data_IF_556427782353
#
_entry.id   IF_556427782353
#
_cell.length_a   1.000
_cell.length_b   1.000
_cell.length_c   1.000
_cell.angle_alpha   90.00
_cell.angle_beta   90.00
_cell.angle_gamma   90.00
#
_symmetry.space_group_name_H-M   'P 1'
#
loop_
_entity.id
_entity.type
_entity.pdbx_description
1 polymer ?
#
# COMPACT_ATOMS: atom_id res chain seq x y z
N UNK A 1 18.41 -8.68 6.03
CA UNK A 1 17.23 -9.38 4.74
C UNK A 1 16.22 -9.47 5.60
N UNK A 2 15.27 -8.56 4.39
CA UNK A 2 14.00 -8.81 5.20
C UNK A 2 13.50 -8.61 3.89
N UNK A 3 11.86 -9.39 3.71
CA UNK A 3 10.85 -8.84 2.43
C UNK A 3 9.68 -8.18 3.03
N UNK A 4 9.18 -7.62 2.00
CA UNK A 4 8.08 -6.90 1.96
C UNK A 4 6.74 -7.40 1.30
N UNK A 5 5.48 -7.24 1.23
CA UNK A 5 4.72 -7.81 0.92
C UNK A 5 3.27 -6.48 1.14
N UNK A 6 2.49 -7.08 -0.04
CA UNK A 6 1.09 -6.60 0.62
C UNK A 6 0.14 -7.22 -0.63
N UNK A 7 -1.22 -6.91 -0.08
CA UNK A 7 -2.38 -6.84 -1.48
C UNK A 7 -2.41 -8.38 -1.54
N UNK A 8 -2.99 -9.49 -0.78
CA UNK A 8 -3.03 -11.02 -1.01
C UNK A 8 -3.98 -11.61 -1.28
N UNK A 9 -4.89 -11.23 -2.76
CA UNK A 9 -6.31 -11.17 -2.57
C UNK A 9 -6.48 -13.08 -2.97
N UNK A 10 -6.71 -13.57 -1.65
CA UNK A 10 -6.71 -15.16 -2.00
C UNK A 10 -7.70 -15.39 -3.36
N UNK A 11 -8.87 -14.69 -3.88
CA UNK A 11 -9.57 -15.62 -5.21
C UNK A 11 -8.71 -14.81 -6.24
N UNK A 12 -8.04 -14.21 -6.43
CA UNK A 12 -7.34 -13.62 -7.36
C UNK A 12 -5.99 -14.43 -7.90
N UNK A 13 -5.62 -15.45 -6.89
CA UNK A 13 -4.52 -16.12 -7.62
C UNK A 13 -4.36 -17.04 -6.37
N UNK A 14 -2.83 -17.58 -6.93
CA UNK A 14 -2.30 -18.67 -6.10
C UNK A 14 -1.08 -17.74 -5.43
N UNK A 15 -0.46 -17.71 -3.86
CA UNK A 15 0.46 -16.54 -3.28
C UNK A 15 1.44 -17.14 -3.53
N UNK A 16 2.33 -17.42 -4.74
CA UNK A 16 3.34 -17.90 -5.11
C UNK A 16 4.26 -17.13 -4.69
N UNK A 17 4.01 -15.54 -4.54
CA UNK A 17 5.23 -14.73 -3.74
C UNK A 17 5.66 -15.46 -2.76
N UNK A 18 5.05 -15.86 -1.80
CA UNK A 18 5.06 -16.59 -0.13
C UNK A 18 5.71 -17.57 -0.85
N UNK A 19 5.73 -18.34 -1.19
CA UNK A 19 6.12 -20.01 -1.59
C UNK A 19 8.11 -19.48 -2.19
N UNK A 20 8.29 -18.20 -3.13
CA UNK A 20 8.99 -18.27 -3.13
C UNK A 20 10.11 -17.69 -2.30
N UNK A 21 9.52 -16.75 -1.71
CA UNK A 21 9.95 -16.10 -0.51
C UNK A 21 10.80 -17.14 0.67
N UNK A 22 9.81 -18.37 0.97
CA UNK A 22 10.08 -19.01 1.89
C UNK A 22 11.28 -19.84 1.50
N UNK A 23 11.80 -19.75 0.14
CA UNK A 23 13.45 -19.93 -0.08
C UNK A 23 14.55 -18.87 -0.44
N UNK A 24 14.07 -18.19 0.78
CA UNK A 24 15.44 -16.93 0.14
C UNK A 24 15.75 -16.54 2.07
N UNK A 25 16.99 -16.54 2.09
CA UNK A 25 17.64 -16.39 3.49
C UNK A 25 17.70 -14.89 4.08
N UNK A 26 16.51 -14.57 4.58
CA UNK A 26 15.85 -13.17 5.63
C UNK A 26 15.70 -13.40 6.52
N UNK A 27 15.88 -12.61 7.68
CA UNK A 27 15.96 -12.35 8.79
C UNK A 27 14.17 -12.13 9.08
N UNK A 28 13.74 -11.61 8.36
CA UNK A 28 11.80 -11.48 8.82
C UNK A 28 11.10 -10.87 7.53
N UNK A 29 9.75 -10.93 7.46
CA UNK A 29 9.41 -10.51 6.32
C UNK A 29 8.12 -9.45 6.53
N UNK A 30 7.89 -8.36 5.88
CA UNK A 30 6.90 -7.39 6.42
C UNK A 30 5.68 -7.93 5.96
N UNK A 31 4.53 -7.60 5.78
CA UNK A 31 2.71 -7.35 5.09
C UNK A 31 2.54 -6.30 6.06
N UNK A 32 2.25 -5.21 4.78
CA UNK A 32 1.83 -3.67 4.79
C UNK A 32 0.82 -3.57 4.73
N UNK A 33 -0.27 -4.41 4.83
CA UNK A 33 -1.51 -4.82 4.60
C UNK A 33 -2.82 -5.32 3.21
N UNK A 34 -3.45 -5.24 3.73
CA UNK A 34 -4.42 -6.12 2.41
C UNK A 34 -4.30 -8.05 3.11
N UNK A 35 -4.16 -8.20 3.61
CA UNK A 35 -3.35 -9.65 4.17
C UNK A 35 -4.92 -10.40 3.62
N UNK A 36 -6.30 -10.12 4.22
CA UNK A 36 -6.91 -10.56 3.68
C UNK A 36 -7.66 -9.43 3.19
N UNK A 37 -9.02 -9.73 2.05
CA UNK A 37 -10.00 -8.85 1.90
C UNK A 37 -11.40 -9.03 1.95
N UNK A 38 -12.26 -8.05 2.50
CA UNK A 38 -13.65 -8.46 3.18
C UNK A 38 -14.40 -8.79 1.86
N UNK A 39 -14.45 -8.54 0.55
CA UNK A 39 -15.55 -9.00 -0.37
C UNK A 39 -16.17 -10.41 -0.23
N UNK A 40 -17.42 -10.69 -0.85
CA UNK A 40 -17.83 -11.84 -1.10
C UNK A 40 -17.81 -12.34 -2.02
N UNK A 41 -17.75 -13.31 -2.77
CA UNK A 41 -18.06 -13.98 -3.99
C UNK A 41 -19.24 -13.14 -4.68
N UNK A 42 -18.17 -12.59 -5.99
CA UNK A 42 -18.67 -11.97 -6.96
C UNK A 42 -18.33 -10.31 -6.97
N UNK A 43 -17.44 -9.89 -5.67
CA UNK A 43 -17.11 -8.54 -5.85
C UNK A 43 -15.04 -8.51 -5.98
N UNK A 44 -14.72 -7.59 -6.05
CA UNK A 44 -13.54 -7.13 -6.27
C UNK A 44 -12.41 -8.58 -6.36
N UNK A 45 -11.57 -8.87 -7.63
CA UNK A 45 -10.69 -9.91 -7.59
C UNK A 45 -10.99 -11.34 -7.73
N UNK A 46 -12.26 -11.68 -7.51
CA UNK A 46 -13.46 -12.96 -7.56
C UNK A 46 -13.59 -13.46 -8.93
N UNK A 47 -13.02 -13.01 -9.57
CA UNK A 47 -13.34 -13.71 -11.37
C UNK A 47 -12.65 -15.08 -11.60
N UNK A 48 -12.02 -15.73 -11.01
CA UNK A 48 -10.99 -16.93 -11.11
C UNK A 48 -11.41 -17.20 -9.97
N UNK A 49 -12.13 -16.78 -9.01
CA UNK A 49 -12.13 -17.57 -7.91
C UNK A 49 -12.70 -19.70 -7.84
N UNK A 50 -13.62 -19.58 -9.00
CA UNK A 50 -14.62 -20.71 -8.89
C UNK A 50 -12.85 -21.39 -9.65
N UNK A 51 -12.43 -21.03 -10.85
CA UNK A 51 -11.89 -21.98 -11.71
C UNK A 51 -10.69 -22.38 -10.94
N UNK A 52 -10.24 -21.65 -9.89
CA UNK A 52 -8.88 -22.03 -9.23
C UNK A 52 -8.90 -22.21 -7.94
N UNK A 53 -10.60 -22.73 -7.56
CA UNK A 53 -11.22 -23.47 -6.43
C UNK A 53 -10.54 -22.43 -5.21
N UNK A 54 -10.37 -21.21 -5.43
CA UNK A 54 -10.21 -20.23 -4.30
C UNK A 54 -11.47 -19.35 -3.83
N UNK A 55 -12.38 -19.61 -4.21
CA UNK A 55 -13.69 -19.19 -3.46
C UNK A 55 -13.74 -18.41 -1.94
N UNK A 56 -14.24 -16.65 -2.15
CA UNK A 56 -14.04 -16.80 -0.28
C UNK A 56 -14.66 -17.50 0.69
N UNK A 57 -14.67 -17.68 1.53
CA UNK A 57 -15.18 -18.25 2.95
C UNK A 57 -15.53 -16.92 3.64
N UNK A 58 -16.09 -16.34 4.37
CA UNK A 58 -17.51 -16.78 4.14
C UNK A 58 -17.89 -16.24 2.51
N UNK A 59 -18.89 -16.79 1.71
CA UNK A 59 -18.94 -16.38 0.54
C UNK A 59 -20.09 -14.96 0.37
N UNK A 60 -20.25 -14.39 1.95
CA UNK A 60 -20.67 -13.21 1.89
C UNK A 60 -19.93 -12.24 2.21
N UNK A 61 -19.83 -11.14 2.15
CA UNK A 61 -19.17 -9.95 2.60
C UNK A 61 -19.26 -9.70 4.21
N UNK A 62 -17.69 -9.16 4.44
CA UNK A 62 -17.25 -9.62 5.92
C UNK A 62 -18.00 -7.99 7.35
N UNK A 63 -18.75 -8.90 7.85
CA UNK A 63 -19.68 -8.22 9.16
C UNK A 63 -19.01 -8.54 10.66
N UNK A 64 -19.39 -9.55 10.54
CA UNK A 64 -19.92 -10.04 11.97
C UNK A 64 -18.05 -10.38 12.53
N UNK A 65 -17.80 -10.63 13.73
CA UNK A 65 -16.31 -11.45 14.10
C UNK A 65 -16.13 -12.72 14.02
N UNK A 66 -17.43 -13.42 13.50
CA UNK A 66 -17.05 -14.98 12.94
C UNK A 66 -16.86 -14.94 11.30
N UNK A 67 -17.44 -13.68 10.89
CA UNK A 67 -16.83 -14.24 9.38
C UNK A 67 -15.27 -13.37 9.12
N UNK A 68 -14.91 -12.70 9.78
CA UNK A 68 -13.57 -12.29 10.01
C UNK A 68 -12.38 -13.03 10.49
N UNK A 69 -13.03 -14.09 11.57
CA UNK A 69 -12.48 -15.06 11.58
C UNK A 69 -12.01 -16.56 10.66
N UNK A 70 -13.29 -16.72 9.95
CA UNK A 70 -13.44 -17.62 8.52
C UNK A 70 -12.60 -17.25 7.91
N UNK A 71 -12.55 -15.88 7.40
CA UNK A 71 -11.57 -15.36 6.34
C UNK A 71 -10.14 -15.25 6.51
N UNK A 72 -9.40 -15.49 8.00
CA UNK A 72 -8.93 -15.45 8.41
C UNK A 72 -7.95 -17.07 8.31
N UNK A 73 -8.83 -17.45 8.73
CA UNK A 73 -8.56 -19.04 8.81
C UNK A 73 -8.31 -19.61 7.20
N UNK A 74 -9.29 -19.29 6.24
CA UNK A 74 -9.11 -19.74 4.95
C UNK A 74 -7.31 -19.42 4.77
N UNK A 75 -6.97 -17.54 4.43
CA UNK A 75 -6.12 -17.23 4.27
C UNK A 75 -5.13 -18.17 5.22
N UNK A 76 -4.89 -18.50 6.16
CA UNK A 76 -4.02 -19.04 7.12
C UNK A 76 -3.77 -20.78 6.89
N UNK A 77 -4.95 -20.83 6.08
CA UNK A 77 -4.96 -22.67 5.56
C UNK A 77 -4.16 -22.71 4.48
N UNK A 78 -4.02 -21.71 3.43
CA UNK A 78 -3.57 -21.64 2.65
C UNK A 78 -2.01 -22.18 2.27
N UNK A 79 -1.58 -23.58 1.30
CA UNK A 79 -0.21 -23.59 1.71
C UNK A 79 1.31 -23.07 1.66
N UNK A 80 0.98 -22.11 0.82
CA UNK A 80 2.17 -21.17 0.28
C UNK A 80 2.04 -20.35 1.34
N UNK A 81 0.98 -19.68 1.93
CA UNK A 81 0.88 -19.05 3.21
C UNK A 81 1.67 -19.41 4.66
N UNK A 82 1.14 -20.81 4.55
CA UNK A 82 1.55 -21.59 5.64
C UNK A 82 3.24 -22.01 5.80
N UNK A 83 3.60 -21.89 4.83
CA UNK A 83 5.01 -22.36 4.22
C UNK A 83 6.05 -21.05 5.01
N UNK A 84 5.57 -19.72 4.06
CA UNK A 84 6.34 -18.55 4.64
C UNK A 84 6.09 -18.88 6.29
N UNK A 85 5.04 -18.51 6.39
CA UNK A 85 4.70 -18.41 8.04
C UNK A 85 5.76 -19.01 8.97
N UNK A 86 6.07 -20.82 8.29
CA UNK A 86 6.66 -21.40 9.31
C UNK A 86 8.17 -21.26 9.44
N UNK A 87 8.89 -20.61 8.24
CA UNK A 87 10.21 -20.69 7.73
C UNK A 87 10.62 -19.23 8.53
N UNK A 88 9.55 -18.20 8.37
CA UNK A 88 10.31 -16.75 9.09
C UNK A 88 9.55 -15.96 9.68
N UNK A 89 9.84 -14.71 10.65
CA UNK A 89 9.10 -14.44 11.15
C UNK A 89 8.37 -13.21 10.44
N UNK A 90 7.00 -13.03 11.15
CA UNK A 90 5.89 -11.95 10.37
C UNK A 90 6.36 -10.25 11.14
N UNK A 91 6.43 -9.39 10.34
CA UNK A 91 6.07 -8.11 11.05
C UNK A 91 4.84 -7.81 10.35
N UNK A 92 3.70 -7.25 10.80
CA UNK A 92 2.37 -6.97 10.11
C UNK A 92 2.06 -5.70 10.75
N UNK A 93 1.27 -5.19 9.88
CA UNK A 93 0.61 -4.23 10.11
C UNK A 93 -0.92 -4.15 9.07
N UNK A 94 -1.90 -3.57 9.21
CA UNK A 94 -3.08 -3.83 8.55
C UNK A 94 -3.15 -2.66 7.38
N UNK A 95 -3.79 -3.09 6.53
CA UNK A 95 -4.52 -1.61 5.64
C UNK A 95 -6.38 -1.52 5.68
N UNK A 96 -6.87 -1.01 4.60
CA UNK A 96 -8.05 -0.92 4.81
C UNK A 96 -9.08 -2.19 4.62
N UNK A 97 -8.65 -3.48 3.72
CA UNK A 97 -9.58 -4.52 3.64
C UNK A 97 -9.42 -5.51 4.55
N UNK A 98 -8.68 -4.99 5.77
CA UNK A 98 -8.92 -5.44 6.73
C UNK A 98 -9.71 -5.21 7.36
N UNK A 99 -10.53 -4.54 7.61
CA UNK A 99 -11.53 -4.11 7.75
C UNK A 99 -12.93 -4.01 6.82
N UNK A 100 -12.42 -2.88 5.68
CA UNK A 100 -13.31 -2.75 4.43
C UNK A 100 -12.88 -1.67 3.60
N UNK A 101 -12.85 -1.86 2.13
CA UNK A 101 -12.61 -0.72 1.22
C UNK A 101 -11.61 1.25 1.68
N UNK A 102 -10.96 1.64 1.76
CA UNK A 102 -10.77 2.74 1.63
C UNK A 102 -11.31 3.57 2.87
N UNK A 103 -11.02 2.68 3.96
CA UNK A 103 -11.73 2.81 5.58
C UNK A 103 -10.74 3.84 6.32
N UNK A 104 -11.46 4.77 6.98
CA UNK A 104 -11.00 6.04 8.05
C UNK A 104 -11.53 5.47 8.86
N UNK A 105 -10.91 6.62 10.08
CA UNK A 105 -11.63 6.57 11.38
C UNK A 105 -13.58 6.09 11.69
N UNK A 106 -14.07 6.38 11.31
CA UNK A 106 -15.33 6.29 11.49
C UNK A 106 -15.85 6.14 10.06
N UNK A 107 -15.68 5.02 8.78
CA UNK A 107 -16.07 4.69 8.68
C UNK A 107 -15.51 3.77 7.10
N UNK A 108 -15.78 3.58 6.24
CA UNK A 108 -14.95 2.99 4.58
C UNK A 108 -15.79 3.79 3.87
N UNK A 109 -15.42 3.51 2.42
CA UNK A 109 -16.21 3.75 1.19
C UNK A 109 -17.05 2.54 1.08
N UNK A 110 -16.82 1.07 1.30
CA UNK A 110 -16.98 0.00 1.10
C UNK A 110 -18.13 -0.39 2.55
N UNK A 111 -18.95 1.10 3.29
CA UNK A 111 -19.68 0.77 4.24
C UNK A 111 -20.88 1.52 4.09
N UNK A 112 -21.79 0.59 3.82
CA UNK A 112 -23.37 1.90 4.19
C UNK A 112 -24.01 1.87 5.32
N UNK A 113 -24.99 2.86 5.71
CA UNK A 113 -25.54 2.79 6.82
C UNK A 113 -26.63 1.26 7.04
N UNK A 114 -26.94 0.66 6.14
CA UNK A 114 -27.84 -0.71 5.94
C UNK A 114 -26.95 -1.86 6.43
N UNK A 115 -25.95 -1.54 6.07
CA UNK A 115 -24.62 -2.64 6.91
C UNK A 115 -24.52 -2.67 8.21
N UNK A 116 -25.15 -1.61 8.72
CA UNK A 116 -25.12 -1.27 10.36
C UNK A 116 -23.90 -0.30 11.08
N UNK A 117 -23.56 -0.45 12.61
CA UNK A 117 -22.41 0.49 12.59
C UNK A 117 -21.27 0.61 12.50
N UNK A 118 -20.71 1.10 11.54
CA UNK A 118 -19.30 0.95 11.14
C UNK A 118 -18.45 0.69 11.91
N UNK A 119 -18.19 1.00 13.29
CA UNK A 119 -17.47 1.12 14.45
C UNK A 119 -17.42 -0.34 15.40
N UNK A 120 -18.93 -0.87 15.12
CA UNK A 120 -18.93 -2.61 15.46
C UNK A 120 -17.91 -3.37 14.55
N UNK A 121 -18.64 -3.08 13.27
CA UNK A 121 -17.46 -3.76 12.09
C UNK A 121 -16.20 -3.63 12.19
N UNK A 122 -15.20 -2.67 12.51
CA UNK A 122 -14.49 -2.26 12.54
C UNK A 122 -13.60 -2.90 14.68
N UNK A 123 -14.66 -3.12 14.97
CA UNK A 123 -14.39 -3.56 16.36
C UNK A 123 -14.08 -5.41 16.19
N UNK A 124 -14.87 -6.26 15.24
CA UNK A 124 -15.33 -7.47 14.79
C UNK A 124 -13.77 -7.43 14.09
N UNK A 125 -13.66 -6.65 13.07
CA UNK A 125 -12.42 -7.41 11.99
C UNK A 125 -10.95 -6.85 12.81
N UNK A 126 -10.88 -5.68 13.74
CA UNK A 126 -9.94 -5.77 14.30
C UNK A 126 -9.25 -6.68 15.61
N UNK A 127 -10.57 -7.30 16.43
CA UNK A 127 -10.55 -8.25 17.22
C UNK A 127 -10.28 -9.97 16.34
N UNK A 128 -10.31 -9.75 15.18
CA UNK A 128 -10.17 -10.77 14.36
C UNK A 128 -8.87 -10.63 14.42
N UNK A 129 -8.34 -9.66 14.05
CA UNK A 129 -7.29 -9.28 13.14
C UNK A 129 -5.94 -9.84 14.24
N UNK A 130 -6.05 -9.53 15.47
CA UNK A 130 -5.16 -9.89 16.86
C UNK A 130 -5.24 -11.03 17.14
N UNK A 131 -6.28 -11.79 16.84
CA UNK A 131 -6.36 -13.08 17.22
C UNK A 131 -5.20 -14.22 16.26
N UNK A 132 -5.41 -13.34 14.67
CA UNK A 132 -5.06 -14.26 13.69
C UNK A 132 -3.14 -13.76 13.52
N UNK A 133 -3.27 -12.67 13.82
CA UNK A 133 -1.76 -11.91 13.42
C UNK A 133 -0.86 -12.33 14.63
N UNK A 134 0.58 -12.32 14.52
CA UNK A 134 1.60 -12.87 15.33
C UNK A 134 2.05 -11.35 15.94
N UNK A 135 0.89 -10.74 16.60
CA UNK A 135 1.39 -9.42 16.99
C UNK A 135 1.29 -9.12 18.30
N UNK A 136 2.13 -8.61 18.74
CA UNK A 136 2.23 -8.55 20.42
C UNK A 136 1.36 -7.05 20.64
N UNK A 137 0.59 -6.87 21.41
CA UNK A 137 -0.54 -5.80 21.68
C UNK A 137 0.30 -5.42 22.21
N UNK A 138 0.65 -3.71 22.14
CA UNK A 138 0.96 -3.00 23.29
C UNK A 138 -0.11 -2.04 24.41
N UNK A 139 0.49 -1.56 25.42
CA UNK A 139 -0.31 -1.11 26.65
C UNK A 139 -1.46 -0.07 25.68
N UNK A 140 -0.95 0.59 24.94
CA UNK A 140 -1.88 1.83 24.37
C UNK A 140 -2.47 1.21 23.35
N UNK A 141 -2.85 -0.29 22.88
CA UNK A 141 -3.67 -0.84 21.68
C UNK A 141 -3.15 0.00 20.26
N UNK A 142 -2.35 0.37 19.97
CA UNK A 142 -2.22 1.03 18.44
C UNK A 142 -1.11 0.00 17.86
N UNK A 143 -1.18 -0.03 16.68
CA UNK A 143 -0.70 -1.19 15.89
C UNK A 143 0.60 -0.44 15.42
N UNK A 144 0.34 0.71 15.48
CA UNK A 144 2.37 1.47 14.75
C UNK A 144 3.31 1.26 16.09
N UNK A 145 4.25 0.56 15.65
CA UNK A 145 5.64 0.64 16.20
C UNK A 145 6.74 0.41 15.53
N UNK A 146 8.05 0.46 16.35
CA UNK A 146 9.51 0.56 16.00
C UNK A 146 10.20 -0.87 15.82
N UNK A 147 11.21 -1.19 15.62
CA UNK A 147 12.33 -2.21 15.95
C UNK A 147 13.52 -1.47 15.29
N UNK A 148 14.49 -1.84 16.44
CA UNK A 148 15.95 -1.46 15.69
C UNK A 148 16.81 -3.08 16.05
N UNK A 149 17.43 -2.79 14.80
CA UNK A 149 18.89 -3.79 14.31
C UNK A 149 19.62 -3.29 14.80
N UNK A 150 20.43 -3.03 16.11
CA UNK A 150 21.40 -2.34 16.75
C UNK A 150 21.70 -0.92 15.94
N UNK A 151 22.73 -0.31 15.37
CA UNK A 151 23.32 0.52 14.83
C UNK A 151 22.69 0.54 12.98
N UNK A 152 22.01 -0.13 12.45
CA UNK A 152 22.22 -0.45 11.59
C UNK A 152 20.29 -0.15 10.83
N UNK A 153 19.62 -0.23 11.59
CA UNK A 153 18.16 -0.04 10.98
C UNK A 153 17.30 0.63 12.00
N UNK A 154 16.65 1.59 11.55
CA UNK A 154 15.60 1.87 12.52
C UNK A 154 13.85 1.75 11.73
N UNK A 155 13.53 0.70 12.07
CA UNK A 155 11.81 0.34 10.94
C UNK A 155 11.13 1.12 11.87
N UNK A 156 10.08 1.64 11.52
CA UNK A 156 9.08 2.12 11.84
C UNK A 156 8.30 1.84 11.72
N UNK A 157 6.69 0.78 12.17
CA UNK A 157 5.37 0.75 11.27
C UNK A 157 4.76 1.77 11.63
N UNK A 158 3.59 2.37 10.73
CA UNK A 158 2.87 3.21 10.45
C UNK A 158 1.43 2.51 10.65
N UNK A 159 0.15 3.20 10.94
CA UNK A 159 -0.82 3.27 10.93
C UNK A 159 -1.55 4.06 10.46
N UNK A 160 -1.59 3.69 8.78
CA UNK A 160 -1.99 5.06 7.98
C UNK A 160 -4.21 4.67 7.81
N UNK A 161 -4.73 3.93 8.16
CA UNK A 161 -5.92 3.84 8.22
C UNK A 161 -7.13 3.77 9.45
N UNK A 162 -6.73 3.54 10.78
CA UNK A 162 -7.05 3.24 11.69
C UNK A 162 -7.52 4.20 13.07
N UNK A 163 -6.00 4.54 13.45
CA UNK A 163 -5.96 5.33 14.44
C UNK A 163 -6.71 7.13 14.32
N UNK A 164 -6.40 7.27 13.27
CA UNK A 164 -6.41 9.21 13.00
C UNK A 164 -7.28 9.50 12.04
N UNK A 165 -6.89 8.91 10.87
CA UNK A 165 -7.09 9.37 9.42
C UNK A 165 -8.48 9.60 9.01
N UNK A 166 -9.17 11.17 9.05
CA UNK A 166 -9.75 11.75 8.64
C UNK A 166 -10.46 11.30 6.62
N UNK A 167 -11.69 11.29 6.70
CA UNK A 167 -11.75 10.73 5.89
C UNK A 167 -11.43 11.36 4.31
N UNK A 168 -10.98 10.91 3.22
CA UNK A 168 -10.90 11.30 1.85
C UNK A 168 -11.30 12.39 1.49
N UNK A 169 -10.82 13.23 0.50
CA UNK A 169 -11.46 14.03 -0.22
C UNK A 169 -12.32 13.53 -1.34
N UNK A 170 -13.59 14.03 -1.48
CA UNK A 170 -14.03 13.07 -2.90
C UNK A 170 -13.77 14.17 -4.29
N UNK A 171 -13.40 14.09 -5.85
CA UNK A 171 -13.49 14.95 -6.39
C UNK A 171 -14.64 15.46 -6.63
N UNK A 172 -15.81 14.52 -6.58
CA UNK A 172 -17.18 14.82 -6.95
C UNK A 172 -18.36 16.31 -6.51
N UNK A 173 -17.43 16.25 -5.12
CA UNK A 173 -17.40 17.33 -4.11
C UNK A 173 -17.38 19.13 -4.95
N UNK A 174 -16.38 19.17 -6.22
CA UNK A 174 -16.12 19.88 -7.02
C UNK A 174 -16.17 20.13 -7.80
N UNK A 175 -17.34 19.58 -8.71
CA UNK A 175 -17.79 19.54 -9.72
C UNK A 175 -18.97 20.33 -9.96
N UNK A 176 -19.14 21.27 -10.62
CA UNK A 176 -20.33 22.59 -10.84
C UNK A 176 -20.79 21.99 -12.28
N UNK A 177 -21.70 22.96 -12.90
CA UNK A 177 -22.48 23.30 -14.15
C UNK A 177 -20.89 24.47 -14.98
N UNK A 178 -20.50 24.76 -13.48
CA UNK A 178 -19.44 25.93 -14.72
C UNK A 178 -18.12 25.08 -14.72
N UNK A 179 -17.61 23.92 -14.17
CA UNK A 179 -16.64 23.24 -14.32
C UNK A 179 -16.46 22.93 -12.90
N UNK A 180 -14.88 22.53 -12.82
CA UNK A 180 -14.04 22.41 -11.59
C UNK A 180 -14.00 22.99 -10.80
N UNK A 181 -14.09 23.21 -9.30
CA UNK A 181 -13.40 23.98 -8.21
C UNK A 181 -12.54 24.05 -7.48
N UNK A 182 -11.53 24.94 -8.15
CA UNK A 182 -9.84 24.23 -8.15
C UNK A 182 -9.53 25.03 -6.79
N UNK A 183 -10.03 26.36 -6.19
CA UNK A 183 -9.57 27.07 -5.10
C UNK A 183 -10.65 26.15 -4.12
N UNK A 184 -11.60 26.08 -4.08
CA UNK A 184 -12.19 25.14 -2.83
C UNK A 184 -11.34 23.70 -2.15
N UNK A 185 -11.23 23.04 -3.93
CA UNK A 185 -10.44 22.28 -3.81
C UNK A 185 -9.53 22.37 -2.99
N UNK A 186 -8.69 22.74 -4.07
CA UNK A 186 -6.75 22.84 -3.08
C UNK A 186 -7.13 23.44 -1.72
N UNK A 187 -8.26 24.45 -1.29
CA UNK A 187 -8.00 25.41 0.27
C UNK A 187 -8.37 23.82 1.24
N UNK A 188 -9.63 23.01 0.61
CA UNK A 188 -9.48 22.02 1.52
C UNK A 188 -8.68 20.72 1.85
N UNK A 189 -7.88 20.21 0.49
CA UNK A 189 -6.96 19.65 -0.20
C UNK A 189 -5.56 19.62 1.31
N UNK A 190 -5.16 20.70 1.14
CA UNK A 190 -4.08 21.85 1.81
C UNK A 190 -4.26 21.94 2.74
N UNK A 191 -5.51 21.95 3.77
CA UNK A 191 -6.13 22.31 4.87
C UNK A 191 -5.39 21.81 6.66
N UNK A 192 -4.86 22.55 6.88
CA UNK A 192 -3.45 21.76 7.62
C UNK A 192 -4.53 20.66 9.06
N UNK A 193 -5.35 21.07 9.19
CA UNK A 193 -5.99 19.96 10.42
C UNK A 193 -6.51 18.62 9.72
N UNK A 194 -6.12 18.23 7.97
CA UNK A 194 -6.20 17.29 8.15
C UNK A 194 -5.67 15.98 8.50
N UNK A 195 -5.71 14.80 8.47
CA UNK A 195 -5.28 13.94 9.03
C UNK A 195 -4.81 12.45 8.63
N UNK A 196 -3.74 12.12 8.12
CA UNK A 196 -4.01 10.31 8.09
C UNK A 196 -3.09 9.83 8.64
N UNK A 197 -2.22 9.98 9.74
CA UNK A 197 -1.81 9.53 11.26
C UNK A 197 -2.10 9.91 11.90
N UNK A 198 -2.03 11.00 12.00
CA UNK A 198 -3.10 12.17 13.56
C UNK A 198 -1.21 12.75 15.01
N UNK A 199 -1.55 13.36 15.07
CA UNK A 199 -0.81 14.11 16.28
C UNK A 199 0.36 12.73 17.45
N UNK A 200 -0.47 12.12 17.70
CA UNK A 200 -0.05 11.18 18.79
C UNK A 200 0.97 10.05 17.78
N UNK A 201 0.45 9.58 17.17
CA UNK A 201 1.56 8.75 15.55
C UNK A 201 2.72 9.78 15.05
N UNK A 202 2.37 10.85 14.93
CA UNK A 202 3.56 11.68 14.36
C UNK A 202 4.59 12.23 15.60
N UNK A 203 4.19 12.74 16.85
CA UNK A 203 5.11 12.35 17.81
C UNK A 203 6.14 11.56 18.26
N UNK A 204 5.20 10.36 18.04
CA UNK A 204 5.86 9.07 18.51
C UNK A 204 6.62 9.09 17.35
N UNK A 205 6.64 9.06 16.17
CA UNK A 205 7.66 8.78 15.03
C UNK A 205 8.74 9.88 15.30
N UNK A 206 8.99 11.56 15.42
CA UNK A 206 9.32 12.28 16.17
C UNK A 206 10.20 11.84 16.83
N UNK A 207 10.05 11.25 17.57
CA UNK A 207 10.79 10.87 19.71
C UNK A 207 11.74 9.65 18.99
N UNK A 208 11.26 8.75 18.13
CA UNK A 208 11.92 7.50 17.37
C UNK A 208 13.24 7.81 16.24
N UNK A 209 12.77 8.89 16.06
CA UNK A 209 13.87 9.74 14.85
C UNK A 209 14.84 10.17 16.23
N UNK A 210 14.60 11.32 16.90
CA UNK A 210 15.34 11.71 17.69
C UNK A 210 16.37 10.44 18.81
N UNK A 211 15.53 10.05 19.17
CA UNK A 211 16.35 8.54 20.22
C UNK A 211 17.19 7.68 19.24
N UNK A 212 17.25 7.92 17.82
CA UNK A 212 17.91 6.76 16.89
C UNK A 212 18.93 7.17 16.50
N UNK A 213 20.61 6.70 16.52
CA UNK A 213 21.34 6.66 15.36
C UNK A 213 21.58 5.85 14.46
N UNK A 214 20.87 4.88 13.92
CA UNK A 214 20.59 3.94 13.18
C UNK A 214 20.83 4.54 11.82
N UNK A 215 21.96 3.99 10.79
CA UNK A 215 22.12 4.46 9.93
C UNK A 215 21.02 4.47 9.05
N UNK A 216 20.24 3.60 9.32
CA UNK A 216 18.81 3.69 7.72
C UNK A 216 17.75 3.91 8.54
N UNK A 217 16.98 4.72 8.45
CA UNK A 217 15.90 4.66 9.00
C UNK A 217 14.62 4.60 8.11
N UNK A 218 13.63 3.44 8.39
CA UNK A 218 12.73 2.86 7.14
C UNK A 218 11.15 3.28 7.88
N UNK A 219 10.29 3.74 7.15
CA UNK A 219 9.24 4.13 7.54
C UNK A 219 8.20 2.80 6.61
N UNK A 220 7.86 1.74 6.82
CA UNK A 220 7.09 1.07 6.39
C UNK A 220 5.87 1.20 6.72
N UNK A 221 4.35 1.42 5.94
CA UNK A 221 3.14 2.15 5.77
C UNK A 221 2.84 1.57 4.51
N UNK A 222 1.36 2.03 4.78
CA UNK A 222 0.47 1.10 3.45
C UNK A 222 0.00 1.81 2.00
N UNK A 223 -0.12 3.16 2.21
CA UNK A 223 -0.12 3.90 0.52
C UNK A 223 1.07 4.81 0.42
N UNK A 224 1.05 4.78 -0.77
CA UNK A 224 2.00 6.02 -0.98
C UNK A 224 2.27 7.19 -1.22
N UNK A 225 3.37 7.68 -0.43
CA UNK A 225 4.03 9.16 -0.22
C UNK A 225 4.02 9.90 -1.37
N UNK A 226 4.38 9.53 -2.68
CA UNK A 226 5.27 9.96 -3.68
C UNK A 226 4.11 10.30 -4.18
N UNK A 227 4.32 11.78 -4.92
CA UNK A 227 3.11 12.45 -5.64
C UNK A 227 2.78 12.30 -6.85
N UNK A 228 1.93 11.91 -7.30
CA UNK A 228 1.30 11.22 -8.85
C UNK A 228 0.34 11.36 -9.42
N UNK A 229 0.08 12.25 -10.61
CA UNK A 229 -0.67 12.88 -11.31
C UNK A 229 -1.06 11.51 -12.04
N UNK A 230 -2.31 11.32 -12.45
CA UNK A 230 -2.13 10.15 -13.87
C UNK A 230 -2.22 11.32 -15.37
N UNK A 231 -1.45 10.25 -16.14
CA UNK A 231 -1.68 11.45 -17.75
C UNK A 231 -2.99 11.41 -18.18
N UNK A 232 -3.18 12.09 -19.29
CA UNK A 232 -3.95 12.22 -19.86
C UNK A 232 -4.05 11.17 -20.81
N UNK A 233 -4.46 9.85 -20.66
CA UNK A 233 -4.74 8.75 -21.98
C UNK A 233 -6.00 8.48 -22.61
N UNK A 234 -6.83 9.49 -22.52
CA UNK A 234 -8.16 9.51 -23.73
C UNK A 234 -8.22 8.92 -25.08
N UNK A 235 -6.74 9.78 -25.68
CA UNK A 235 -6.52 9.11 -26.77
C UNK A 235 -5.54 7.88 -27.23
N UNK A 236 -5.05 7.16 -25.91
CA UNK A 236 -4.56 5.76 -26.34
C UNK A 236 -5.48 4.79 -25.55
N UNK A 237 -6.37 5.35 -25.31
CA UNK A 237 -7.36 3.66 -24.82
C UNK A 237 -9.00 3.92 -25.07
N UNK A 238 -9.25 2.57 -25.53
CA UNK A 238 -10.89 2.42 -25.60
C UNK A 238 -11.66 2.82 -24.71
N UNK A 239 -12.30 3.54 -24.78
CA UNK A 239 -12.80 4.70 -23.40
C UNK A 239 -13.87 3.79 -23.18
N UNK A 240 -14.77 3.46 -24.67
CA UNK A 240 -15.79 2.22 -24.56
C UNK A 240 -16.14 1.22 -23.88
N UNK A 241 -14.82 0.38 -23.50
CA UNK A 241 -13.80 -0.86 -22.64
C UNK A 241 -13.94 -1.09 -21.38
N UNK A 242 -13.64 0.71 -21.37
CA UNK A 242 -13.58 0.47 -19.60
C UNK A 242 -14.56 0.36 -18.81
N UNK A 243 -14.28 -0.12 -17.72
CA UNK A 243 -15.47 -0.11 -16.58
C UNK A 243 -16.34 1.69 -16.40
N UNK A 244 -17.13 1.61 -16.06
CA UNK A 244 -17.99 2.85 -15.30
C UNK A 244 -17.48 3.44 -14.66
N UNK A 245 -16.58 2.90 -13.78
CA UNK A 245 -16.43 3.30 -12.68
C UNK A 245 -14.71 4.20 -12.59
N UNK A 246 -14.11 3.89 -13.96
CA UNK A 246 -12.82 3.91 -14.27
C UNK A 246 -13.46 4.90 -15.45
N UNK A 247 -14.43 5.03 -15.77
CA UNK A 247 -14.52 6.56 -16.94
C UNK A 247 -15.29 7.81 -16.00
N UNK A 248 -15.58 7.81 -14.93
CA UNK A 248 -15.93 8.43 -13.76
C UNK A 248 -14.46 9.30 -13.80
N UNK A 249 -13.56 9.19 -13.48
CA UNK A 249 -12.30 8.99 -13.55
C UNK A 249 -11.63 9.99 -15.03
N UNK A 250 -12.35 9.69 -15.75
CA UNK A 250 -11.52 10.17 -17.37
C UNK A 250 -11.10 12.23 -16.80
N UNK A 251 -12.49 12.72 -16.56
CA UNK A 251 -12.39 14.23 -16.99
C UNK A 251 -11.68 14.53 -15.87
N UNK A 252 -11.15 13.76 -14.45
CA UNK A 252 -9.85 14.25 -13.69
C UNK A 252 -8.76 14.20 -14.05
N UNK A 253 -8.50 13.20 -14.84
CA UNK A 253 -6.96 12.95 -15.53
C UNK A 253 -6.48 14.30 -16.61
N UNK A 254 -7.34 14.70 -16.85
CA UNK A 254 -7.45 16.42 -17.98
C UNK A 254 -6.99 17.20 -16.98
N UNK A 255 -7.40 17.06 -15.42
CA UNK A 255 -7.41 18.69 -14.43
C UNK A 255 -6.12 18.78 -14.19
N UNK A 256 -5.03 17.38 -14.51
CA UNK A 256 -3.50 17.53 -13.37
C UNK A 256 -3.89 17.78 -12.06
N UNK A 257 -5.17 16.81 -11.78
CA UNK A 257 -4.96 16.62 -9.95
C UNK A 257 -3.97 15.44 -9.92
N UNK A 258 -3.93 15.46 -7.89
CA UNK A 258 -3.53 14.35 -7.47
C UNK A 258 -4.59 12.87 -8.28
N UNK A 259 -3.42 11.58 -8.10
CA UNK A 259 -4.33 10.73 -8.95
C UNK A 259 -5.60 10.10 -7.66
N UNK A 260 -4.62 10.16 -6.73
CA UNK A 260 -5.21 8.77 -5.33
C UNK A 260 -4.88 9.65 -3.94
N UNK A 261 -6.49 10.28 -3.77
CA UNK A 261 -6.41 11.05 -2.64
C UNK A 261 -6.86 10.53 -1.29
N UNK A 262 -7.21 8.70 -1.46
CA UNK A 262 -7.03 7.60 -0.51
C UNK A 262 -5.10 7.77 0.21
N UNK A 263 -4.33 8.01 -0.58
CA UNK A 263 -3.17 7.86 -0.32
C UNK A 263 -2.57 9.60 0.27
N UNK A 264 -1.25 9.46 0.56
CA UNK A 264 -0.81 10.89 1.18
C UNK A 264 -1.28 11.68 0.28
N UNK A 265 -1.33 12.17 -1.16
CA UNK A 265 -1.42 12.80 -2.28
C UNK A 265 -3.32 13.73 -1.25
N UNK A 266 -4.15 12.91 -0.83
CA UNK A 266 -5.31 13.49 -0.29
C UNK A 266 -4.56 14.15 0.85
N UNK A 267 -3.64 13.97 1.70
CA UNK A 267 -2.98 14.66 2.89
C UNK A 267 -1.69 15.58 3.12
N UNK A 268 -0.99 16.61 1.80
CA UNK A 268 -0.16 16.73 1.64
C UNK A 268 0.30 17.61 2.82
N UNK A 269 -0.32 18.44 3.91
CA UNK A 269 0.18 19.39 5.07
C UNK A 269 0.34 18.27 6.13
N UNK A 270 0.20 16.89 6.09
CA UNK A 270 0.51 16.12 7.44
C UNK A 270 1.82 15.45 6.25
N UNK A 271 1.70 15.03 5.18
CA UNK A 271 2.87 14.61 4.55
C UNK A 271 4.42 15.61 4.87
N UNK A 272 4.30 16.61 4.60
CA UNK A 272 5.10 17.82 4.83
C UNK A 272 5.74 17.82 6.07
N UNK A 273 4.68 17.36 7.03
CA UNK A 273 5.48 17.51 8.66
C UNK A 273 6.10 16.44 8.80
N UNK A 274 6.06 15.21 8.43
CA UNK A 274 6.63 14.31 8.50
C UNK A 274 8.22 14.50 7.48
N UNK A 275 8.05 15.09 5.81
CA UNK A 275 9.50 15.61 5.45
C UNK A 275 9.94 16.54 6.27
N UNK A 276 9.44 17.54 7.15
CA UNK A 276 9.92 18.20 7.71
C UNK A 276 10.75 18.06 8.83
N UNK A 277 10.39 16.50 9.46
CA UNK A 277 10.96 15.59 11.41
C UNK A 277 12.20 14.87 10.22
N UNK A 278 12.21 14.23 9.15
CA UNK A 278 13.46 13.45 8.66
C UNK A 278 14.75 14.92 8.28
N UNK A 279 14.43 15.80 7.68
CA UNK A 279 15.23 17.37 7.38
C UNK A 279 15.45 17.19 8.32
N UNK A 280 14.58 18.09 9.16
CA UNK A 280 15.02 18.40 10.68
C UNK A 280 16.07 17.73 11.86
N UNK A 281 16.33 16.11 11.51
CA UNK A 281 17.09 15.30 12.36
C UNK A 281 17.89 14.87 11.51
N UNK A 282 18.30 15.54 9.84
CA UNK A 282 19.30 15.40 9.33
C UNK A 282 19.50 13.62 8.72
N UNK A 283 18.25 12.93 8.62
CA UNK A 283 17.80 11.46 8.24
C UNK A 283 17.40 11.35 6.96
N UNK A 284 17.71 10.58 6.25
CA UNK A 284 17.29 10.05 4.62
C UNK A 284 15.64 9.50 5.07
N UNK A 285 14.99 9.64 4.83
CA UNK A 285 13.96 8.96 4.73
C UNK A 285 13.84 7.39 3.74
N UNK A 286 13.60 6.40 4.04
CA UNK A 286 13.39 5.35 2.89
C UNK A 286 11.59 5.14 3.29
N UNK A 287 11.20 5.32 2.17
CA UNK A 287 9.37 4.73 2.36
C UNK A 287 9.41 3.26 1.70
N UNK A 288 8.23 2.28 2.48
CA UNK A 288 7.86 1.00 1.86
C UNK A 288 6.57 1.01 1.73
N UNK A 289 6.10 1.01 0.73
CA UNK A 289 4.41 1.39 0.60
C UNK A 289 4.01 -0.06 -0.17
N UNK A 290 2.38 -0.22 0.12
CA UNK A 290 1.80 -1.33 -0.58
C UNK A 290 0.77 -0.09 -1.29
N UNK A 291 -0.44 -1.03 -1.06
CA UNK A 291 -1.65 -0.50 -1.31
C UNK A 291 -2.15 -0.30 -3.12
N UNK A 292 -1.61 0.22 -3.80
CA UNK A 292 -1.13 0.47 -5.36
C UNK A 292 -1.35 -0.74 -6.11
N UNK A 293 -1.38 -1.90 -5.80
CA UNK A 293 -1.13 -3.55 -6.45
C UNK A 293 -0.01 -3.29 -7.80
N UNK A 294 0.87 -2.37 -7.63
CA UNK A 294 2.00 -2.01 -8.83
C UNK A 294 3.22 -1.96 -8.00
N UNK A 295 4.17 -1.95 -9.08
CA UNK A 295 5.68 -1.22 -8.38
C UNK A 295 6.45 -0.43 -8.55
N UNK A 296 7.05 0.40 -7.57
CA UNK A 296 7.06 2.04 -7.56
C UNK A 296 8.63 2.17 -7.11
N UNK A 297 9.23 2.53 -8.11
CA UNK A 297 10.70 3.72 -7.25
C UNK A 297 10.17 5.19 -7.75
N UNK A 298 10.32 5.86 -6.37
CA UNK A 298 10.54 7.16 -6.04
C UNK A 298 11.36 7.87 -5.72
N UNK A 299 11.86 9.05 -6.16
CA UNK A 299 12.68 9.93 -5.09
C UNK A 299 11.69 11.05 -4.58
N UNK A 300 11.33 11.34 -3.16
CA UNK A 300 10.72 12.25 -2.54
C UNK A 300 10.98 13.55 -2.51
N UNK A 301 10.17 14.80 -2.86
CA UNK A 301 10.92 15.56 -2.59
C UNK A 301 9.94 16.30 -1.88
N UNK A 302 10.26 17.90 -0.90
CA UNK A 302 9.27 18.29 -0.25
C UNK A 302 8.84 19.22 -0.60
N UNK A 303 7.38 20.14 -0.36
CA UNK A 303 6.81 21.79 -1.14
C UNK A 303 8.05 22.45 -2.21
N UNK A 304 8.85 23.17 -1.49
CA UNK A 304 10.52 23.26 -1.91
C UNK A 304 11.71 22.84 -2.65
N UNK A 305 10.66 21.67 -3.20
CA UNK A 305 11.45 20.95 -4.10
C UNK A 305 12.79 20.57 -3.62
N UNK A 306 13.09 20.10 -2.47
CA UNK A 306 14.25 19.48 -1.61
C UNK A 306 14.10 18.05 -1.89
N UNK A 307 15.16 17.05 -2.00
CA UNK A 307 15.54 15.76 -1.71
C UNK A 307 15.01 15.45 -0.17
N UNK A 308 13.74 14.64 0.30
CA UNK A 308 13.74 13.92 1.74
C UNK A 308 14.29 12.54 1.72
N UNK A 309 14.18 11.66 0.54
CA UNK A 309 14.50 10.04 0.72
C UNK A 309 13.92 9.65 -0.68
N UNK A 310 13.57 7.91 -0.57
CA UNK A 310 13.11 7.11 -1.27
C UNK A 310 11.85 6.79 -0.66
N UNK A 311 10.97 6.09 -2.18
CA UNK A 311 10.22 5.16 -1.60
C UNK A 311 10.22 4.00 -2.95
N UNK A 312 9.81 3.24 -2.29
CA UNK A 312 9.26 1.54 -3.03
C UNK A 312 8.31 0.93 -2.88
N UNK A 313 7.27 0.78 -3.59
CA UNK A 313 6.04 0.68 -3.55
C UNK A 313 6.01 -0.68 -4.42
N UNK A 314 5.30 -1.82 -2.58
CA UNK A 314 6.02 -3.35 -3.20
C UNK A 314 5.03 -3.77 -4.06
N UNK A 315 4.86 -4.62 -5.06
CA UNK A 315 3.78 -5.06 -6.27
C UNK A 315 3.07 -5.71 -4.87
N UNK A 316 1.24 -6.64 -5.63
CA UNK A 316 0.23 -7.23 -4.80
C UNK A 316 1.28 -8.58 -5.03
N UNK A 317 0.82 -9.29 -3.75
CA UNK A 317 0.84 -10.72 -4.18
C UNK A 317 0.14 -11.22 -5.02
N UNK A 318 -1.34 -11.08 -4.98
CA UNK A 318 -2.11 -11.92 -5.87
C UNK A 318 -2.88 -10.44 -6.93
N UNK A 319 -3.72 -9.31 -6.01
CA UNK A 319 -4.19 -8.32 -6.17
C UNK A 319 -4.40 -8.00 -7.61
N UNK A 320 -5.48 -7.64 -8.39
CA UNK A 320 -5.32 -7.14 -9.49
C UNK A 320 -4.66 -5.84 -9.67
N UNK A 321 -3.86 -5.71 -10.78
CA UNK A 321 -3.17 -4.26 -11.02
C UNK A 321 -3.93 -3.43 -11.68
N UNK A 322 -3.05 -2.21 -11.97
CA UNK A 322 -3.51 -1.41 -13.17
C UNK A 322 -3.56 -1.47 -14.65
N UNK A 323 -3.29 -2.84 -14.91
CA UNK A 323 -2.82 -2.88 -16.35
C UNK A 323 -4.15 -4.49 -16.64
N UNK A 324 -4.75 -4.73 -15.32
CA UNK A 324 -5.95 -5.73 -15.27
C UNK A 324 -6.92 -5.10 -15.54
N UNK A 325 -6.93 -3.86 -15.04
CA UNK A 325 -8.45 -2.91 -15.52
C UNK A 325 -8.00 -2.31 -16.77
N UNK A 326 -7.39 -1.60 -17.05
CA UNK A 326 -6.82 -0.27 -18.51
C UNK A 326 -6.46 -1.29 -19.64
N UNK A 327 -6.70 -1.52 -20.06
CA UNK A 327 -6.26 -2.31 -21.55
C UNK A 327 -5.64 -1.35 -22.58
N UNK A 328 -4.15 -1.09 -22.30
CA UNK A 328 -3.51 -0.49 -22.97
C UNK A 328 -1.67 -1.14 -23.03
N UNK A 329 -1.21 -0.47 -23.64
CA UNK A 329 0.07 -1.12 -23.61
C UNK A 329 0.88 -0.79 -22.47
N UNK A 330 1.63 -1.83 -21.78
CA UNK A 330 2.71 -1.33 -20.71
C UNK A 330 3.32 -0.70 -20.47
N UNK A 331 4.24 -0.59 -21.92
CA UNK A 331 5.25 0.59 -21.88
C UNK A 331 5.27 1.91 -22.15
N UNK A 332 4.10 2.08 -23.15
CA UNK A 332 3.19 3.17 -23.04
C UNK A 332 2.78 3.59 -21.79
N UNK A 333 1.86 2.91 -20.61
CA UNK A 333 1.06 3.30 -20.10
C UNK A 333 2.37 3.95 -19.11
N UNK A 334 3.46 2.92 -18.79
CA UNK A 334 4.50 3.42 -17.39
C UNK A 334 5.57 4.54 -18.18
N UNK A 335 5.70 4.90 -19.27
CA UNK A 335 6.29 5.80 -20.04
C UNK A 335 5.62 7.55 -19.48
N UNK A 336 4.58 6.92 -20.08
CA UNK A 336 3.79 8.60 -19.88
C UNK A 336 3.39 8.76 -17.99
N UNK A 337 3.32 7.20 -17.52
CA UNK A 337 2.96 7.72 -15.67
C UNK A 337 4.51 8.67 -15.55
N UNK A 338 5.18 8.20 -15.81
CA UNK A 338 7.15 8.55 -15.56
C UNK A 338 7.62 9.74 -15.72
N UNK A 339 7.13 10.39 -17.07
CA UNK A 339 7.17 11.34 -17.80
C UNK A 339 6.36 12.53 -16.93
N UNK A 340 5.13 12.39 -16.69
CA UNK A 340 3.79 12.94 -16.23
C UNK A 340 4.23 13.57 -14.94
N UNK A 341 5.35 12.67 -13.65
CA UNK A 341 5.69 12.49 -12.36
C UNK A 341 7.08 12.76 -12.05
N UNK A 342 7.85 13.98 -11.80
CA UNK A 342 8.83 14.07 -11.93
C UNK A 342 9.57 13.32 -10.60
N UNK A 343 8.70 12.75 -9.19
CA UNK A 343 9.33 11.91 -8.35
C UNK A 343 9.56 10.32 -8.54
N UNK A 344 8.66 10.18 -9.56
CA UNK A 344 8.32 8.44 -10.36
C UNK A 344 9.61 8.09 -10.86
N UNK A 345 10.20 7.33 -10.80
CA UNK A 345 12.08 6.98 -11.18
C UNK A 345 11.82 5.50 -11.80
N UNK A 346 10.97 4.83 -11.74
CA UNK A 346 10.50 3.64 -12.27
C UNK A 346 9.04 2.81 -11.72
N UNK A 347 8.50 2.19 -12.78
CA UNK A 347 7.09 1.36 -11.74
C UNK A 347 7.28 -0.14 -13.50
N UNK A 348 6.54 -0.76 -12.66
CA UNK A 348 5.72 -1.80 -13.35
C UNK A 348 4.32 -1.58 -12.84
N UNK A 349 3.58 -2.06 -14.13
CA UNK A 349 2.51 -1.87 -13.32
C UNK A 349 1.24 -3.13 -13.75
N UNK A 350 2.12 -4.03 -13.78
CA UNK A 350 1.72 -5.37 -14.07
C UNK A 350 1.77 -6.81 -13.32
N UNK A 351 3.28 -6.88 -13.11
CA UNK A 351 3.82 -7.83 -12.27
C UNK A 351 3.57 -8.63 -11.22
N UNK A 352 3.20 -9.39 -10.38
CA UNK A 352 2.85 -9.77 -9.10
C UNK A 352 4.65 -10.18 -8.58
N UNK A 353 4.26 -10.32 -7.42
CA UNK A 353 5.84 -10.74 -6.80
C UNK A 353 5.62 -9.81 -5.12
N UNK A 354 7.13 -10.01 -4.69
CA UNK A 354 7.56 -9.13 -3.34
C UNK A 354 8.69 -8.42 -4.34
N UNK A 355 8.81 -7.48 -2.76
CA UNK A 355 10.17 -6.83 -2.54
C UNK A 355 11.03 -7.30 -1.40
N UNK A 356 12.21 -7.86 -1.97
CA UNK A 356 13.42 -8.21 -0.90
C UNK A 356 13.85 -6.78 -0.56
N UNK A 357 14.70 -6.87 0.37
CA UNK A 357 15.64 -5.64 0.84
C UNK A 357 16.86 -6.31 1.51
N UNK A 358 17.76 -5.86 0.92
CA UNK A 358 19.59 -6.26 1.69
C UNK A 358 19.67 -4.88 2.35
N UNK A 359 20.48 -4.69 3.48
CA UNK A 359 20.76 -3.33 4.46
C UNK A 359 22.13 -4.64 4.85
N UNK A 360 22.93 -3.29 4.10
CA UNK A 360 24.76 -3.01 4.80
C UNK A 360 24.90 -1.83 5.63
N UNK A 361 25.97 -1.56 6.13
CA UNK A 361 26.27 0.10 6.76
C UNK A 361 26.71 0.94 5.17
N UNK A 362 26.85 0.48 3.81
CA UNK A 362 27.13 1.40 3.10
C UNK A 362 26.14 1.36 2.15
N UNK A 363 25.30 0.18 1.90
CA UNK A 363 24.56 0.42 0.91
C UNK A 363 22.70 -0.29 1.32
N UNK A 364 21.45 -0.12 0.91
CA UNK A 364 20.08 -0.26 0.58
C UNK A 364 20.03 -0.70 -0.58
N UNK A 365 19.40 -2.19 -0.76
CA UNK A 365 19.08 -2.70 -1.94
C UNK A 365 17.54 -2.88 -2.05
N UNK A 366 17.30 -2.58 -2.86
CA UNK A 366 15.85 -3.43 -3.28
C UNK A 366 15.43 -3.45 -4.53
N UNK A 367 15.35 -5.18 -4.60
CA UNK A 367 15.15 -5.61 -5.25
C UNK A 367 13.70 -6.63 -5.20
N UNK A 368 12.68 -6.29 -6.07
CA UNK A 368 11.83 -6.60 -6.84
C UNK A 368 11.82 -7.80 -7.46
N UNK A 369 11.26 -9.28 -6.84
CA UNK A 369 11.20 -10.14 -7.78
C UNK A 369 9.44 -10.73 -8.10
N UNK A 370 9.67 -10.91 -9.22
CA UNK A 370 8.37 -11.45 -9.96
C UNK A 370 7.71 -12.43 -9.91
N UNK A 371 7.03 -13.15 -9.99
CA UNK A 371 6.79 -14.61 -10.13
C UNK A 371 5.85 -14.78 -11.99
N UNK A 372 5.99 -15.85 -12.85
CA UNK A 372 5.84 -15.90 -13.90
C UNK A 372 4.18 -15.62 -13.68
N UNK A 373 3.32 -15.88 -12.84
CA UNK A 373 2.19 -16.39 -12.96
C UNK A 373 1.48 -16.68 -11.75
N UNK A 374 0.78 -15.93 -11.63
CA UNK A 374 -0.71 -15.70 -10.31
C UNK A 374 -1.70 -16.77 -10.38
N UNK A 375 -2.10 -17.29 -11.57
CA UNK A 375 -3.23 -17.90 -12.31
C UNK A 375 -2.58 -19.44 -12.76
N UNK A 376 -2.00 -19.99 -12.66
CA UNK A 376 -0.92 -21.49 -13.01
C UNK A 376 -0.55 -21.87 -11.37
N UNK A 377 -0.96 -23.44 -11.27
CA UNK A 377 -0.89 -23.83 -9.79
C UNK A 377 0.70 -24.02 -9.67
N UNK A 378 1.73 -24.46 -10.70
CA UNK A 378 3.04 -23.95 -10.24
C UNK A 378 3.59 -22.60 -10.85
N UNK A 379 4.60 -22.09 -10.16
CA UNK A 379 5.14 -20.65 -10.36
C UNK A 379 6.55 -20.84 -10.10
N UNK A 380 7.30 -19.97 -10.68
CA UNK A 380 8.63 -19.38 -10.09
C UNK A 380 9.20 -18.25 -10.44
N UNK A 381 10.51 -17.18 -9.71
CA UNK A 381 10.53 -15.63 -10.41
C UNK A 381 10.82 -15.76 -11.52
N UNK A 382 10.39 -15.23 -12.45
CA UNK A 382 10.46 -14.55 -13.80
C UNK A 382 11.22 -13.68 -14.12
N UNK A 383 11.40 -12.81 -13.43
CA UNK A 383 12.26 -11.64 -13.15
C UNK A 383 12.60 -11.26 -12.11
N UNK A 384 13.85 -10.41 -12.28
CA UNK A 384 14.16 -9.27 -10.77
C UNK A 384 14.22 -8.33 -11.08
N UNK A 385 13.99 -7.16 -10.74
CA UNK A 385 14.50 -5.39 -11.09
C UNK A 385 15.24 -4.93 -9.46
N UNK A 386 16.58 -4.68 -9.58
CA UNK A 386 17.30 -4.33 -8.51
C UNK A 386 17.73 -2.76 -8.75
N UNK A 387 17.35 -2.33 -7.40
CA UNK A 387 17.93 -0.95 -6.87
C UNK A 387 18.70 -0.87 -6.06
N UNK A 388 19.53 0.02 -6.07
CA UNK A 388 21.08 0.56 -5.06
C UNK A 388 21.36 1.87 -4.84
N UNK A 389 20.52 1.85 -3.07
CA UNK A 389 20.84 3.53 -2.87
C UNK A 389 22.43 3.28 -2.03
N UNK A 390 23.07 4.21 -2.50
CA UNK A 390 24.64 4.26 -1.51
C UNK A 390 25.06 5.42 -2.61
N UNK A 391 25.93 6.32 -1.32
CA UNK A 391 26.20 7.54 -0.98
C UNK A 391 25.45 8.63 -1.92
N UNK A 392 24.13 8.93 -1.03
CA UNK A 392 23.10 9.12 -1.16
C UNK A 392 22.54 9.47 -2.57
N UNK A 393 22.94 8.14 -3.81
CA UNK A 393 22.37 8.16 -4.89
C UNK A 393 21.85 6.84 -5.13
N UNK A 394 20.70 7.21 -6.29
CA UNK A 394 19.76 5.70 -6.51
C UNK A 394 20.67 5.01 -7.99
N UNK A 395 20.67 3.96 -7.60
CA UNK A 395 21.16 3.15 -8.91
C UNK A 395 20.70 2.56 -9.57
N UNK A 396 19.89 2.50 -10.36
CA UNK A 396 19.41 0.79 -11.19
C UNK A 396 20.18 0.10 -11.94
N UNK A 397 20.17 -0.87 -11.31
CA UNK A 397 20.94 -2.20 -11.76
C UNK A 397 20.64 -3.26 -13.13
#
# INVERSE_FOLDING_TARGET
>A
NFSVFSCSNYPAGFFHAYEECSKEDIDFWIHLGDYIYEYGQGGYGTETAERFNRVPEPKNELFSLSDYRKRHAQYKSDKQSKLLHAMHPLVAVWDDHEVSNDAWKYGAENHSLDEGNFIFRKANAMKAYFEWMPIRLTHKNHIYRSFNVGTLLNLMILDTRHTDRDKQIEFSKYFSKEGFKFDNFYSDLNHTARKLIGNNQLEWLESKLKMNSAKWNVVAQQVLMTKIKFPDLTNDIDISSLPVEVKDYLPITKLNLPSNLDAWDGYPAERERIFKLFKSNKKTLISLAGDTHNSWVSKLHDLQGEGVGFEFGTPSVTSPGLLDIIKIDKNALEDSIISTNNEVRWMDAQSRGFLNISITKDEFVASFKYVNSVHQPQSGISSIRKFVYKNSNLFKD
#
